data_IF_602864466753
#
_entry.id   IF_602864466753
#
_cell.length_a   1.000
_cell.length_b   1.000
_cell.length_c   1.000
_cell.angle_alpha   90.00
_cell.angle_beta   90.00
_cell.angle_gamma   90.00
#
_symmetry.space_group_name_H-M   'P 1'
#
loop_
_entity.id
_entity.type
_entity.pdbx_description
1 polymer ?
#
# COMPACT_ATOMS: atom_id res chain seq x y z
N UNK A 1 16.77 -10.49 -6.57
CA UNK A 1 15.02 -10.83 -6.62
C UNK A 1 14.76 -10.25 -5.39
N UNK A 2 13.96 -8.83 -4.58
CA UNK A 2 13.57 -9.00 -3.18
C UNK A 2 13.00 -10.35 -3.11
N UNK A 3 13.40 -11.35 -2.08
CA UNK A 3 12.86 -12.73 -1.00
C UNK A 3 11.15 -12.04 -0.88
N UNK A 4 10.48 -12.79 -2.18
CA UNK A 4 9.05 -12.79 -1.92
C UNK A 4 8.65 -13.86 -0.60
N UNK A 5 9.07 -13.85 0.49
CA UNK A 5 8.64 -15.05 1.41
C UNK A 5 7.06 -15.15 1.64
N UNK A 6 6.19 -14.55 0.89
CA UNK A 6 4.63 -14.66 0.88
C UNK A 6 4.04 -15.97 0.92
N UNK A 7 3.40 -16.09 1.68
CA UNK A 7 2.91 -17.90 1.61
C UNK A 7 2.04 -18.34 -0.04
N UNK A 8 1.75 -19.18 -0.08
CA UNK A 8 0.75 -19.43 -1.53
C UNK A 8 -0.11 -18.92 -1.71
N UNK A 9 -1.44 -18.64 -0.44
CA UNK A 9 -2.32 -17.91 -0.24
C UNK A 9 -2.62 -16.54 -0.65
N UNK A 10 -1.07 -15.71 -0.23
CA UNK A 10 -0.83 -14.02 -0.04
C UNK A 10 -0.33 -14.07 -1.89
N UNK A 11 0.29 -14.99 -2.38
CA UNK A 11 0.78 -14.68 -3.45
C UNK A 11 -0.36 -15.09 -4.46
N UNK A 12 -1.28 -15.90 -3.84
CA UNK A 12 -3.00 -15.97 -4.88
C UNK A 12 -3.82 -14.58 -4.84
N UNK A 13 -3.62 -14.43 -3.28
CA UNK A 13 -4.62 -13.41 -3.20
C UNK A 13 -3.54 -11.77 -3.98
N UNK A 14 -2.36 -11.66 -4.07
CA UNK A 14 -1.59 -10.58 -5.03
C UNK A 14 -1.87 -10.76 -6.48
N UNK A 15 -1.67 -12.04 -6.63
CA UNK A 15 -2.04 -12.31 -8.36
C UNK A 15 -3.63 -12.12 -8.73
N UNK A 16 -4.71 -12.53 -7.81
CA UNK A 16 -6.11 -12.09 -7.86
C UNK A 16 -6.09 -10.70 -7.85
N UNK A 17 -5.67 -9.82 -7.15
CA UNK A 17 -5.52 -8.30 -6.86
C UNK A 17 -5.02 -7.59 -7.74
N UNK A 18 -3.61 -8.13 -8.48
CA UNK A 18 -2.76 -7.05 -9.48
C UNK A 18 -4.11 -7.68 -10.47
N UNK A 19 -4.90 -8.58 -11.14
CA UNK A 19 -5.30 -9.12 -12.34
C UNK A 19 -6.85 -7.90 -11.95
N UNK A 20 -7.21 -7.77 -10.98
CA UNK A 20 -8.52 -7.08 -11.12
C UNK A 20 -7.97 -5.27 -11.05
N UNK A 21 -6.71 -4.89 -10.98
CA UNK A 21 -6.15 -3.79 -11.20
C UNK A 21 -6.03 -3.21 -12.63
N UNK A 22 -5.54 -4.55 -13.20
CA UNK A 22 -5.06 -4.43 -14.50
C UNK A 22 -6.68 -4.42 -14.98
N UNK A 23 -7.61 -5.08 -15.14
CA UNK A 23 -9.04 -5.22 -15.43
C UNK A 23 -9.43 -3.83 -15.88
N UNK A 24 -9.66 -2.73 -14.43
CA UNK A 24 -10.51 -1.60 -14.02
C UNK A 24 -9.36 -0.91 -14.62
N UNK A 25 -8.07 -1.21 -15.18
CA UNK A 25 -6.97 0.27 -15.45
C UNK A 25 -6.56 1.07 -14.51
N UNK A 26 -6.60 0.28 -13.22
CA UNK A 26 -6.24 1.31 -12.15
C UNK A 26 -3.73 1.28 -12.41
N UNK A 27 -3.72 0.19 -13.21
CA UNK A 27 -2.03 0.29 -13.44
C UNK A 27 -1.91 0.72 -14.89
N UNK A 28 -1.14 1.21 -15.28
CA UNK A 28 -0.59 1.62 -16.50
C UNK A 28 1.27 1.64 -17.02
N UNK A 29 1.33 1.06 -18.02
CA UNK A 29 2.85 0.98 -18.44
C UNK A 29 3.29 2.10 -19.35
N UNK A 30 4.70 2.73 -19.05
CA UNK A 30 4.92 3.47 -20.20
C UNK A 30 6.64 3.79 -19.98
N UNK A 31 7.20 2.84 -20.57
CA UNK A 31 8.68 2.78 -20.78
C UNK A 31 9.49 3.99 -21.62
N UNK A 32 8.61 4.05 -22.53
CA UNK A 32 9.32 5.15 -23.58
C UNK A 32 9.34 6.38 -23.12
N UNK A 33 7.90 6.69 -22.56
CA UNK A 33 7.56 8.29 -21.58
C UNK A 33 7.41 8.00 -20.11
N UNK A 34 8.53 8.00 -19.54
CA UNK A 34 8.25 7.49 -18.09
C UNK A 34 7.89 8.42 -17.34
N UNK A 35 6.91 8.11 -15.74
CA UNK A 35 6.62 9.45 -15.17
C UNK A 35 7.60 9.90 -14.55
N UNK A 36 7.87 11.11 -14.19
CA UNK A 36 8.84 11.72 -12.58
C UNK A 36 8.05 11.88 -11.66
N UNK A 37 8.05 10.94 -10.38
CA UNK A 37 7.82 10.49 -9.29
C UNK A 37 8.29 11.81 -8.41
N UNK A 38 7.78 12.63 -7.82
CA UNK A 38 7.73 13.40 -6.94
C UNK A 38 8.97 13.65 -6.03
N UNK A 39 9.56 12.22 -5.75
CA UNK A 39 11.30 11.90 -5.30
C UNK A 39 11.73 12.27 -6.11
N UNK A 40 12.02 12.19 -7.73
CA UNK A 40 12.88 12.94 -8.41
C UNK A 40 12.99 11.57 -9.41
N UNK A 41 12.49 10.26 -9.27
CA UNK A 41 12.70 8.99 -9.84
C UNK A 41 12.09 8.78 -11.09
N UNK A 42 12.83 8.03 -12.64
CA UNK A 42 11.87 7.82 -13.37
C UNK A 42 11.30 6.49 -13.29
N UNK A 43 10.26 5.76 -13.90
CA UNK A 43 9.43 4.92 -12.87
C UNK A 43 8.71 4.86 -14.83
N UNK A 44 8.82 3.90 -15.34
CA UNK A 44 7.96 3.28 -16.06
C UNK A 44 6.44 2.94 -16.07
N UNK A 45 6.39 2.92 -14.60
CA UNK A 45 4.67 1.91 -14.42
C UNK A 45 4.04 3.03 -13.18
N UNK A 46 3.14 3.13 -13.70
CA UNK A 46 1.82 3.97 -12.49
C UNK A 46 0.55 3.20 -12.43
N UNK A 47 0.23 3.18 -10.71
CA UNK A 47 -0.78 2.77 -10.47
C UNK A 47 -1.58 4.08 -9.48
N UNK A 48 -2.75 3.87 -9.64
CA UNK A 48 -4.07 4.71 -9.12
C UNK A 48 -4.57 3.89 -8.70
N UNK A 49 -4.55 3.29 -6.72
CA UNK A 49 -5.11 3.07 -5.78
C UNK A 49 -6.67 3.62 -5.58
N UNK A 50 -6.81 5.06 -5.63
CA UNK A 50 -7.91 5.55 -5.47
C UNK A 50 -8.91 5.60 -6.57
N UNK A 51 -8.32 5.03 -7.80
CA UNK A 51 -9.38 4.66 -8.99
C UNK A 51 -10.54 3.25 -8.39
N UNK A 52 -9.95 2.33 -7.60
CA UNK A 52 -10.86 1.53 -7.25
C UNK A 52 -12.07 1.82 -6.53
N UNK A 53 -12.03 2.69 -6.01
CA UNK A 53 -13.18 3.03 -5.21
C UNK A 53 -14.54 3.17 -5.66
N UNK A 54 -14.43 3.23 -7.30
CA UNK A 54 -15.59 3.85 -8.43
C UNK A 54 -15.91 2.28 -8.55
N UNK A 55 -15.37 1.43 -8.10
CA UNK A 55 -15.80 -0.03 -8.79
C UNK A 55 -15.76 -0.68 -7.55
N UNK A 56 -17.27 -1.60 -7.26
CA UNK A 56 -18.19 -2.09 -6.61
C UNK A 56 -17.26 -3.56 -6.39
N UNK A 57 -17.11 -4.45 -7.29
CA UNK A 57 -16.92 -5.84 -7.24
C UNK A 57 -15.44 -6.09 -6.68
N UNK A 58 -14.32 -5.23 -7.65
CA UNK A 58 -12.96 -5.32 -7.40
C UNK A 58 -13.07 -4.57 -5.64
N UNK A 59 -13.04 -3.20 -5.30
CA UNK A 59 -13.23 -2.89 -4.15
C UNK A 59 -13.74 -4.17 -2.54
N UNK A 60 -14.60 -4.55 -3.14
CA UNK A 60 -14.97 -5.90 -2.38
C UNK A 60 -14.36 -6.82 -2.35
N UNK A 61 -13.91 -7.47 -3.24
CA UNK A 61 -12.95 -8.63 -3.09
C UNK A 61 -11.68 -8.20 -2.68
N UNK A 62 -10.85 -7.53 -2.97
CA UNK A 62 -10.25 -6.75 -2.31
C UNK A 62 -10.00 -6.18 -0.95
N UNK A 63 -11.03 -5.66 -0.35
CA UNK A 63 -10.98 -5.58 1.23
C UNK A 63 -11.37 -7.04 1.70
N UNK A 64 -12.18 -8.18 1.07
CA UNK A 64 -12.24 -9.20 1.18
C UNK A 64 -10.87 -10.12 1.70
N UNK A 65 -10.17 -10.01 1.06
CA UNK A 65 -8.88 -10.90 0.31
C UNK A 65 -7.57 -9.83 1.91
N UNK A 66 -7.90 -8.22 1.79
CA UNK A 66 -6.87 -8.19 2.94
C UNK A 66 -7.57 -8.55 4.19
N UNK A 67 -8.97 -8.30 4.50
CA UNK A 67 -9.13 -8.92 5.69
C UNK A 67 -8.67 -10.47 6.38
N UNK A 68 -8.47 -11.07 5.13
CA UNK A 68 -8.39 -12.83 5.35
C UNK A 68 -6.92 -12.52 5.54
N UNK A 69 -5.71 -11.69 4.47
CA UNK A 69 -5.07 -11.77 4.69
C UNK A 69 -4.35 -11.10 6.04
N UNK A 70 -4.83 -10.32 6.86
CA UNK A 70 -4.58 -9.84 8.46
C UNK A 70 -4.92 -10.97 9.81
N UNK A 71 -6.25 -11.51 8.89
CA UNK A 71 -6.52 -12.50 9.90
C UNK A 71 -5.63 -13.71 10.08
N UNK A 72 -4.63 -14.22 8.90
CA UNK A 72 -3.42 -14.71 9.16
C UNK A 72 -2.41 -14.56 9.33
N UNK A 73 -2.05 -13.21 9.52
CA UNK A 73 -0.92 -12.65 9.80
C UNK A 73 -0.92 -12.08 11.20
N UNK A 74 -1.96 -11.47 11.65
CA UNK A 74 -2.01 -10.70 13.21
C UNK A 74 -2.77 -11.19 13.86
N UNK A 75 -2.85 -10.94 15.14
CA UNK A 75 -4.15 -11.34 16.18
C UNK A 75 -4.55 -9.55 15.99
N UNK A 76 -6.29 -10.17 15.01
CA UNK A 76 -6.94 -8.94 15.04
C UNK A 76 -7.85 -8.84 16.45
N UNK A 77 -7.84 -10.32 17.05
CA UNK A 77 -8.50 -9.39 18.65
C UNK A 77 -7.98 -8.67 19.29
N UNK A 78 -6.36 -8.85 18.81
CA UNK A 78 -6.01 -7.88 20.10
C UNK A 78 -5.46 -6.08 19.19
N UNK A 79 -6.27 -5.86 18.08
CA UNK A 79 -6.71 -4.80 17.64
C UNK A 79 -7.84 -4.02 18.58
N UNK A 80 -7.49 -2.46 19.12
CA UNK A 80 -9.19 -2.07 18.88
C UNK A 80 -9.22 -1.31 17.98
N UNK A 81 -8.56 -0.62 17.30
CA UNK A 81 -9.37 0.16 15.78
C UNK A 81 -8.34 0.42 14.46
N UNK A 82 -9.15 0.55 14.00
CA UNK A 82 -8.19 0.91 12.33
C UNK A 82 -8.43 2.03 11.88
N UNK A 83 -7.14 2.73 11.31
CA UNK A 83 -7.03 3.81 11.06
C UNK A 83 -6.69 4.10 9.64
N UNK A 84 -8.00 4.92 9.21
CA UNK A 84 -7.20 5.66 7.85
C UNK A 84 -6.53 6.36 7.53
N UNK A 85 -5.18 6.54 6.77
CA UNK A 85 -4.38 7.75 6.36
C UNK A 85 -5.25 8.82 5.37
N UNK A 86 -4.75 9.75 5.66
CA UNK A 86 -5.44 11.25 4.92
C UNK A 86 -4.92 10.78 3.57
N UNK A 87 -5.57 11.32 2.57
CA UNK A 87 -6.53 11.24 1.87
C UNK A 87 -7.27 9.69 1.61
N UNK A 88 -5.95 8.86 0.93
CA UNK A 88 -6.29 7.86 -0.06
C UNK A 88 -6.70 6.78 1.12
N UNK A 89 -6.08 6.50 2.27
CA UNK A 89 -6.38 5.47 2.97
C UNK A 89 -7.78 5.34 3.87
N UNK A 90 -8.33 6.63 3.46
CA UNK A 90 -9.80 6.95 4.20
C UNK A 90 -11.08 5.70 3.99
N UNK A 91 -11.04 5.49 2.79
CA UNK A 91 -12.18 5.11 1.95
C UNK A 91 -11.87 3.36 2.33
N UNK A 92 -10.30 2.67 2.58
CA UNK A 92 -9.88 1.34 2.43
C UNK A 92 -9.91 1.22 3.66
N UNK A 93 -9.66 2.06 4.93
CA UNK A 93 -9.93 2.05 6.54
C UNK A 93 -10.95 1.75 6.86
N UNK A 94 -12.13 2.31 6.47
CA UNK A 94 -13.64 2.47 6.30
C UNK A 94 -13.96 1.18 6.40
N UNK A 95 -13.61 0.48 5.19
CA UNK A 95 -14.36 -0.96 4.55
C UNK A 95 -13.63 -1.85 5.42
N UNK A 96 -12.27 -1.96 6.01
CA UNK A 96 -11.41 -2.63 6.28
C UNK A 96 -11.70 -2.73 7.95
N UNK A 97 -12.04 -1.94 8.38
CA UNK A 97 -12.98 -2.09 9.89
C UNK A 97 -14.15 -2.46 10.12
N UNK A 98 -14.87 -2.15 9.06
CA UNK A 98 -15.77 -3.24 9.05
C UNK A 98 -15.94 -4.52 8.59
N UNK A 99 -14.94 -4.83 7.89
CA UNK A 99 -14.86 -6.27 7.61
C UNK A 99 -14.18 -7.27 8.65
N UNK A 100 -13.21 -6.28 9.60
CA UNK A 100 -12.48 -6.92 10.89
C UNK A 100 -13.57 -6.84 12.34
N UNK A 101 -14.65 -5.88 12.05
CA UNK A 101 -15.57 -5.61 13.52
C UNK A 101 -15.02 -4.52 14.20
N UNK A 102 -13.70 -3.38 14.03
CA UNK A 102 -13.21 -2.78 14.69
C UNK A 102 -13.72 -1.18 14.61
N UNK A 103 -14.05 -0.70 15.27
CA UNK A 103 -14.04 1.28 15.14
C UNK A 103 -12.92 1.13 14.51
N UNK A 104 -13.65 2.68 13.63
CA UNK A 104 -12.96 3.14 12.61
C UNK A 104 -12.02 4.86 13.37
N UNK A 105 -10.93 5.07 12.79
CA UNK A 105 -10.29 6.38 12.84
C UNK A 105 -9.80 6.72 12.16
N UNK A 106 -9.78 7.98 11.36
CA UNK A 106 -8.17 8.81 10.45
C UNK A 106 -7.74 9.62 10.55
N UNK A 107 -6.43 9.65 10.34
CA UNK A 107 -5.59 10.68 10.90
C UNK A 107 -4.99 11.50 9.50
N UNK A 108 -4.97 12.95 10.02
CA UNK A 108 -4.76 14.27 8.95
C UNK A 108 -2.99 14.13 8.99
N UNK A 109 -2.65 14.71 7.55
CA UNK A 109 -1.25 14.94 7.44
C UNK A 109 -1.32 16.08 8.02
N UNK A 110 -1.46 16.74 8.76
CA UNK A 110 -1.09 18.25 9.31
C UNK A 110 -2.14 18.30 10.65
N UNK A 111 -1.85 18.94 11.38
CA UNK A 111 -2.45 18.90 12.67
C UNK A 111 -3.82 19.94 12.68
N UNK A 112 -4.84 19.87 13.61
CA UNK A 112 -5.89 20.72 13.43
C UNK A 112 -6.24 21.61 14.85
N UNK A 113 -5.69 22.35 15.10
CA UNK A 113 -5.98 22.62 16.20
C UNK A 113 -4.78 22.62 17.60
N UNK A 114 -4.84 22.54 18.56
CA UNK A 114 -3.78 22.19 19.43
C UNK A 114 -4.26 20.85 19.86
N UNK A 115 -3.14 20.09 20.84
CA UNK A 115 -3.13 18.85 21.88
C UNK A 115 -2.53 17.52 20.96
N UNK A 116 -2.30 17.02 21.76
CA UNK A 116 -1.89 15.78 21.58
C UNK A 116 -2.44 14.66 20.14
N UNK A 117 -4.01 14.76 20.02
CA UNK A 117 -4.53 14.34 19.24
C UNK A 117 -5.06 15.26 18.07
N UNK A 118 -4.31 16.37 17.82
CA UNK A 118 -4.46 17.53 16.52
C UNK A 118 -4.63 16.68 15.34
N UNK A 119 -3.84 15.62 14.84
CA UNK A 119 -4.28 15.13 13.96
C UNK A 119 -5.32 13.74 13.72
N UNK A 120 -5.80 13.43 14.59
CA UNK A 120 -6.63 12.42 14.98
C UNK A 120 -8.29 12.56 14.78
N UNK A 121 -8.67 11.96 14.10
CA UNK A 121 -10.10 12.52 14.07
C UNK A 121 -10.98 10.86 14.34
N UNK A 122 -11.97 11.22 15.26
CA UNK A 122 -12.38 10.08 15.97
C UNK A 122 -11.99 9.96 17.20
N UNK A 123 -12.52 8.52 18.08
CA UNK A 123 -12.37 8.57 19.29
C UNK A 123 -11.53 7.63 18.98
N UNK A 124 -10.32 7.79 20.27
CA UNK A 124 -9.33 7.03 20.38
C UNK A 124 -8.78 7.09 21.92
N UNK A 125 -9.19 5.97 22.42
CA UNK A 125 -8.70 5.81 23.99
C UNK A 125 -7.17 5.35 24.41
N UNK A 126 -6.63 6.34 25.43
CA UNK A 126 -5.05 5.90 25.57
C UNK A 126 -4.90 4.37 25.75
N UNK A 127 -3.97 3.82 25.25
CA UNK A 127 -2.79 2.79 24.77
C UNK A 127 -3.99 2.05 23.79
N UNK A 128 -5.00 2.31 22.76
CA UNK A 128 -5.62 1.75 21.99
C UNK A 128 -4.04 0.99 21.29
N UNK A 129 -4.41 -0.23 20.67
CA UNK A 129 -3.75 -0.95 19.42
C UNK A 129 -4.01 -0.74 18.10
N UNK A 130 -3.62 0.10 17.08
CA UNK A 130 -4.33 0.47 16.22
C UNK A 130 -3.67 0.30 15.07
N UNK A 131 -4.36 -0.56 13.93
CA UNK A 131 -3.87 -0.90 12.58
C UNK A 131 -4.07 0.28 11.37
N UNK A 132 -2.44 0.77 10.61
CA UNK A 132 -2.87 1.91 10.19
C UNK A 132 -3.27 1.19 8.63
N UNK A 133 -4.12 1.82 7.68
CA UNK A 133 -4.13 1.34 6.46
C UNK A 133 -4.42 2.03 5.59
N UNK A 134 -3.96 2.19 4.39
CA UNK A 134 -3.50 2.75 3.55
C UNK A 134 -3.80 2.46 1.82
N UNK A 135 -3.74 3.32 1.05
CA UNK A 135 -4.06 2.57 -0.57
C UNK A 135 -2.58 1.68 -1.11
N UNK A 136 -1.32 2.73 -0.67
CA UNK A 136 -0.45 2.37 -1.41
C UNK A 136 1.15 2.45 -0.49
N UNK A 137 1.63 1.64 -0.62
CA UNK A 137 3.50 2.28 -0.01
C UNK A 137 4.18 2.19 -1.36
N UNK A 138 5.01 3.22 -1.09
CA UNK A 138 6.33 3.43 -1.79
C UNK A 138 7.67 3.14 -1.61
N UNK A 139 8.44 4.32 -0.53
CA UNK A 139 9.37 4.22 0.31
C UNK A 139 9.26 4.41 2.03
N UNK A 140 7.80 3.82 2.23
CA UNK A 140 7.43 4.12 3.57
C UNK A 140 7.43 5.54 3.64
N UNK A 141 8.15 6.43 3.88
CA UNK A 141 8.09 7.74 4.22
C UNK A 141 6.74 8.19 4.85
N UNK A 142 5.50 8.22 4.22
CA UNK A 142 4.30 9.04 4.36
C UNK A 142 3.65 8.58 5.59
N UNK A 143 3.98 7.04 5.64
CA UNK A 143 3.27 6.23 6.92
C UNK A 143 3.85 6.37 8.35
N UNK A 144 5.49 6.98 8.39
CA UNK A 144 5.76 7.13 9.53
C UNK A 144 5.61 8.35 10.42
N UNK A 145 5.09 9.43 9.39
CA UNK A 145 3.89 10.67 10.12
C UNK A 145 2.78 10.09 10.83
N UNK A 146 2.51 9.56 9.89
CA UNK A 146 0.62 8.82 10.42
C UNK A 146 0.92 8.19 12.15
N UNK A 147 2.39 7.38 11.61
CA UNK A 147 2.59 6.36 12.91
C UNK A 147 3.14 7.20 14.25
N UNK A 148 3.70 8.08 13.96
CA UNK A 148 3.86 9.03 14.97
C UNK A 148 2.97 10.11 15.37
N UNK A 149 1.99 10.18 14.71
CA UNK A 149 0.79 11.24 14.89
C UNK A 149 0.11 9.78 16.12
N UNK A 150 -0.08 8.83 15.50
CA UNK A 150 -0.82 7.76 16.39
C UNK A 150 -0.38 7.59 17.96
N UNK A 151 1.01 7.27 17.72
CA UNK A 151 1.81 7.19 19.47
C UNK A 151 2.11 8.34 20.07
N UNK A 152 1.87 10.37 19.44
CA UNK A 152 2.00 10.92 19.91
C UNK A 152 0.51 11.04 21.06
N UNK A 153 -0.28 10.56 20.19
CA UNK A 153 -1.58 10.38 21.06
C UNK A 153 -1.66 8.74 21.93
N UNK A 154 -0.53 8.15 22.48
CA UNK A 154 -0.77 7.36 23.04
C UNK A 154 -1.21 6.02 22.47
N UNK A 155 -1.46 5.71 21.23
CA UNK A 155 -1.53 4.86 20.55
C UNK A 155 -0.03 3.74 20.19
N UNK A 156 -0.58 2.24 20.21
CA UNK A 156 0.36 1.18 19.86
C UNK A 156 0.14 0.96 18.53
N UNK A 157 1.27 1.35 17.61
CA UNK A 157 1.00 0.69 16.30
C UNK A 157 2.30 0.01 15.75
N UNK A 158 1.97 -1.73 15.51
CA UNK A 158 2.77 -2.59 15.38
C UNK A 158 2.63 -3.19 13.76
N UNK A 159 1.60 -2.98 13.41
CA UNK A 159 1.35 -3.08 11.63
C UNK A 159 0.55 -2.23 10.87
N UNK A 160 0.87 -2.30 9.77
CA UNK A 160 0.42 -1.72 8.64
C UNK A 160 -0.54 -2.26 7.30
N UNK A 161 -1.24 -1.94 7.01
CA UNK A 161 -2.11 -2.35 5.73
C UNK A 161 -2.14 -1.86 4.69
N UNK A 162 -1.66 -2.00 3.49
CA UNK A 162 -1.60 -1.41 2.03
C UNK A 162 -2.25 -2.58 1.00
N UNK A 163 -3.16 -1.82 0.19
CA UNK A 163 -3.76 -2.50 -1.34
C UNK A 163 -2.46 -3.19 -1.68
N UNK A 164 -1.37 -1.79 -2.66
CA UNK A 164 -0.59 -2.09 -3.07
C UNK A 164 1.26 -1.64 -2.61
N UNK A 165 2.22 -2.28 -2.36
CA UNK A 165 3.24 -2.06 -2.15
C UNK A 165 3.92 -2.69 -2.96
N UNK A 166 4.79 -0.48 -3.48
CA UNK A 166 5.78 -0.31 -5.13
C UNK A 166 6.88 -1.29 -5.16
N UNK A 167 7.82 -2.10 -3.51
CA UNK A 167 8.53 -3.13 -3.49
C UNK A 167 9.79 -3.24 -5.32
N UNK A 168 9.76 -1.65 -5.60
CA UNK A 168 10.99 -1.57 -6.53
C UNK A 168 11.67 -1.08 -6.26
N UNK A 169 11.66 -0.16 -5.07
CA UNK A 169 13.08 0.87 -4.86
C UNK A 169 13.25 0.54 -3.19
N UNK A 170 14.50 0.43 -3.15
CA UNK A 170 15.28 0.14 -1.51
C UNK A 170 14.48 0.83 -0.64
N UNK A 171 14.52 0.42 0.89
CA UNK A 171 14.38 1.74 2.03
C UNK A 171 13.08 1.46 2.80
N UNK A 172 11.99 0.96 2.00
CA UNK A 172 10.66 0.84 2.86
C UNK A 172 10.23 -0.25 3.97
N UNK A 173 11.23 -1.13 3.82
CA UNK A 173 11.36 -2.14 4.46
C UNK A 173 12.17 -2.57 6.04
N UNK A 174 13.14 -1.24 5.55
CA UNK A 174 14.34 -0.84 6.49
C UNK A 174 13.89 0.18 7.15
N UNK A 175 12.82 1.30 6.88
CA UNK A 175 11.77 2.12 7.75
C UNK A 175 11.16 1.39 8.06
N UNK A 176 10.47 0.73 8.26
CA UNK A 176 9.37 0.31 8.90
C UNK A 176 9.79 -1.10 9.56
N UNK A 177 11.22 -1.39 9.56
CA UNK A 177 11.95 -2.27 10.35
C UNK A 177 12.01 -0.88 11.99
N UNK A 178 12.51 -0.36 11.56
CA UNK A 178 13.31 0.91 12.25
C UNK A 178 12.03 1.66 13.27
N UNK A 179 11.01 1.76 12.27
CA UNK A 179 9.49 1.96 12.73
C UNK A 179 9.38 1.49 14.21
N UNK A 180 10.09 -0.36 14.00
CA UNK A 180 9.19 -0.95 14.73
C UNK A 180 7.94 -1.86 14.36
N UNK A 181 7.48 -1.48 12.88
CA UNK A 181 6.48 -1.96 12.34
C UNK A 181 5.99 -2.68 11.12
N UNK A 182 5.20 -3.58 10.72
CA UNK A 182 5.16 -4.86 10.15
C UNK A 182 4.09 -4.18 8.80
N UNK A 183 4.96 -4.21 7.55
CA UNK A 183 4.18 -3.90 6.42
C UNK A 183 3.38 -5.43 5.76
N UNK A 184 1.72 -4.94 5.82
CA UNK A 184 1.27 -5.77 5.05
C UNK A 184 0.20 -5.73 3.81
N UNK A 185 1.04 -6.34 3.04
CA UNK A 185 0.40 -5.75 1.83
C UNK A 185 -0.64 -7.06 0.67
N UNK A 186 -1.24 -6.99 -0.25
CA UNK A 186 -1.71 -7.61 -1.13
C UNK A 186 -0.71 -7.72 -2.47
N UNK A 187 -1.07 -6.45 -3.37
CA UNK A 187 0.00 -6.90 -4.33
C UNK A 187 1.47 -5.73 -4.60
N UNK A 188 1.94 -6.58 -5.16
CA UNK A 188 3.61 -5.55 -5.66
C UNK A 188 3.51 -5.52 -7.40
N UNK A 189 4.88 -4.77 -8.24
CA UNK A 189 4.64 -4.91 -9.47
C UNK A 189 5.39 -6.05 -9.74
N UNK A 190 5.76 -6.97 -8.95
CA UNK A 190 5.95 -8.57 -9.60
C UNK A 190 4.73 -9.65 -9.98
N UNK A 191 3.46 -9.32 -8.83
CA UNK A 191 2.67 -9.65 -9.12
C UNK A 191 1.31 -9.22 -10.20
N UNK A 192 1.67 -7.36 -10.65
CA UNK A 192 1.36 -6.98 -11.91
C UNK A 192 1.95 -7.60 -12.85
N UNK A 193 3.48 -7.80 -13.39
CA UNK A 193 4.12 -8.35 -14.43
C UNK A 193 3.32 -9.61 -14.63
N UNK A 194 3.39 -10.16 -13.52
CA UNK A 194 2.81 -11.58 -14.33
C UNK A 194 1.80 -11.71 -14.62
N UNK A 195 0.58 -11.04 -14.12
CA UNK A 195 -0.49 -11.06 -14.81
C UNK A 195 -0.55 -10.14 -15.82
N UNK A 196 -0.05 -9.04 -16.11
CA UNK A 196 -0.03 -8.34 -17.29
C UNK A 196 0.70 -9.40 -18.50
N UNK A 197 1.96 -9.87 -18.59
CA UNK A 197 2.01 -10.69 -19.31
C UNK A 197 1.09 -12.10 -19.49
N UNK A 198 1.05 -12.58 -18.58
CA UNK A 198 -0.34 -13.76 -18.56
C UNK A 198 -1.71 -13.59 -19.36
N UNK A 199 -2.03 -12.09 -19.06
CA UNK A 199 -3.19 -11.41 -20.10
C UNK A 199 -3.38 -11.00 -21.11
N UNK A 200 -1.52 -10.45 -21.85
CA UNK A 200 -1.55 -9.58 -22.87
C UNK A 200 -2.20 -8.31 -22.64
N UNK A 201 -1.86 -7.93 -21.70
CA UNK A 201 -2.53 -6.06 -21.45
C UNK A 201 -1.52 -5.27 -22.18
N UNK A 202 -0.34 -5.57 -21.94
CA UNK A 202 0.54 -4.80 -23.18
C UNK A 202 1.30 -5.48 -23.95
N UNK A 203 2.10 -4.99 -25.02
CA UNK A 203 3.11 -4.99 -25.83
C UNK A 203 3.79 -5.53 -25.40
N UNK A 204 4.46 -6.63 -26.19
CA UNK A 204 5.76 -7.43 -25.85
C UNK A 204 7.03 -6.46 -25.19
N UNK A 205 7.25 -5.79 -25.78
CA UNK A 205 8.08 -4.17 -25.22
C UNK A 205 8.15 -3.42 -24.12
N UNK A 206 6.63 -3.46 -23.70
CA UNK A 206 6.42 -2.65 -22.91
C UNK A 206 6.64 -3.47 -21.70
N UNK A 207 5.83 -4.57 -22.02
CA UNK A 207 6.30 -5.61 -20.86
C UNK A 207 7.86 -5.68 -20.22
N UNK A 208 8.56 -6.10 -21.76
CA UNK A 208 10.38 -6.14 -21.47
C UNK A 208 10.63 -4.37 -20.86
N UNK A 209 9.85 -3.39 -20.95
CA UNK A 209 10.82 -2.27 -20.10
C UNK A 209 10.99 -2.46 -18.76
N UNK A 210 9.27 -3.00 -18.79
CA UNK A 210 8.97 -2.68 -17.20
C UNK A 210 9.94 -4.33 -16.62
N UNK A 211 10.32 -5.23 -17.12
CA UNK A 211 11.18 -6.26 -16.59
C UNK A 211 12.51 -5.38 -16.26
N UNK A 212 13.17 -4.41 -17.38
CA UNK A 212 14.24 -3.99 -17.37
C UNK A 212 13.82 -2.92 -16.08
N UNK A 213 13.61 -2.44 -16.03
CA UNK A 213 12.73 -1.29 -14.63
C UNK A 213 13.16 -2.26 -13.13
N UNK A 214 12.58 -3.34 -12.89
CA UNK A 214 12.47 -4.04 -11.62
C UNK A 214 13.31 -4.92 -11.69
N UNK A 215 14.86 -5.16 -12.88
CA UNK A 215 15.68 -5.66 -12.61
C UNK A 215 16.73 -4.89 -11.81
N UNK A 216 16.63 -3.11 -12.22
CA UNK A 216 17.51 -2.51 -11.37
C UNK A 216 17.12 -1.18 -12.01
N UNK A 217 16.03 -0.86 -10.75
CA UNK A 217 15.26 0.16 -10.49
C UNK A 217 15.93 1.43 -10.32
N UNK A 218 16.81 1.74 -9.68
CA UNK A 218 18.25 2.70 -9.50
C UNK A 218 18.45 2.72 -10.94
N UNK A 219 19.66 2.02 -11.56
CA UNK A 219 19.91 2.29 -12.72
C UNK A 219 18.96 2.60 -13.95
N UNK A 220 18.03 2.34 -13.93
CA UNK A 220 16.46 2.61 -15.16
C UNK A 220 16.32 3.76 -14.71
N UNK A 221 16.05 3.96 -13.40
CA UNK A 221 15.91 5.30 -13.23
C UNK A 221 16.69 6.79 -13.82
N UNK A 222 17.86 6.39 -13.51
CA UNK A 222 18.75 7.10 -13.80
C UNK A 222 19.48 7.30 -15.34
N UNK A 223 19.26 6.25 -16.15
CA UNK A 223 19.56 6.16 -17.47
C UNK A 223 18.02 6.64 -18.21
N UNK A 224 16.84 7.12 -17.60
CA UNK A 224 15.46 7.16 -18.13
C UNK A 224 15.55 8.90 -17.52
N UNK A 225 16.41 9.62 -17.36
CA UNK A 225 15.82 11.27 -16.41
C UNK A 225 15.51 11.25 -15.21
N UNK A 226 15.52 10.18 -14.42
CA UNK A 226 16.13 10.09 -12.88
C UNK A 226 16.87 11.27 -12.19
N UNK A 227 16.78 11.53 -10.84
CA UNK A 227 17.71 12.11 -10.51
C UNK A 227 18.05 11.24 -9.44
#
# INVERSE_FOLDING_TARGET
MVNDDRSPEQKAAGAATAKMLLDIKAVNFRPKEPYILTAGWASPVYIDCRWVISFLEERRKIIELGAELLRGSIDVDALDLVAGGETAGIPYGAWLSEALDKPMLYIRKKPKGFGRNAQIEGEMPEGSHVLLVEDLATDGGSKIMFIDALRAGDATVTDIFVVFYYSAFPGAEETMAKAGVNLHFLANWWDVLEQAEAGSYFSEEDIQGVKDFLADPLGWSAANGGK
#
